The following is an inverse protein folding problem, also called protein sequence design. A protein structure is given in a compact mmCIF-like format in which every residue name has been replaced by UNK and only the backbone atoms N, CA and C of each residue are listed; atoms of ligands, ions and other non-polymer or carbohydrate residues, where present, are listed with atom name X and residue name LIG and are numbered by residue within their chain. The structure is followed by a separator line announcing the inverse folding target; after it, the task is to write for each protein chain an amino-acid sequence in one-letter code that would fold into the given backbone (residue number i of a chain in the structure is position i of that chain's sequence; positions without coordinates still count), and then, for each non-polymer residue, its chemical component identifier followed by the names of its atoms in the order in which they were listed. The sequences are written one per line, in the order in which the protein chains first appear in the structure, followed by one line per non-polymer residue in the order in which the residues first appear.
data_IF_604874279586
#
_entry.id   IF_604874279586
#
_cell.length_a   1.000
_cell.length_b   1.000
_cell.length_c   1.000
_cell.angle_alpha   90.00
_cell.angle_beta   90.00
_cell.angle_gamma   90.00
#
_symmetry.space_group_name_H-M   'P 1'
#
loop_
_entity.id
_entity.type
_entity.pdbx_description
1 polymer ?
#
# COMPACT_ATOMS: atom_id res chain seq x y z
N UNK A 1 19.37 5.92 26.66
CA UNK A 1 18.85 6.00 25.00
C UNK A 1 17.40 4.91 25.00
N UNK A 2 16.11 5.11 25.65
CA UNK A 2 14.90 4.14 25.90
C UNK A 2 15.31 3.22 24.40
N UNK A 3 15.18 2.23 24.32
CA UNK A 3 14.58 1.14 23.09
C UNK A 3 13.38 1.70 22.93
N UNK A 4 12.64 2.44 21.97
CA UNK A 4 11.40 2.34 22.24
C UNK A 4 11.00 0.77 21.47
N UNK A 5 10.38 0.40 22.67
CA UNK A 5 9.93 -0.95 22.16
C UNK A 5 9.04 -0.77 20.95
N UNK A 6 9.14 -2.06 19.88
CA UNK A 6 8.59 -2.29 18.93
C UNK A 6 7.33 -2.29 19.48
N UNK A 7 6.55 -3.00 19.64
CA UNK A 7 5.62 -2.84 20.17
C UNK A 7 4.88 -1.17 20.26
N UNK A 8 5.11 -0.48 20.97
CA UNK A 8 4.49 1.02 21.34
C UNK A 8 4.63 1.92 19.65
N UNK A 9 6.14 1.51 19.28
CA UNK A 9 6.31 1.99 17.83
C UNK A 9 4.97 1.54 16.96
N UNK A 10 4.53 -0.03 16.84
CA UNK A 10 3.60 -0.53 16.48
C UNK A 10 2.06 0.06 17.02
N UNK A 11 2.00 0.38 17.88
CA UNK A 11 0.69 0.87 18.06
C UNK A 11 0.21 2.20 17.55
N UNK A 12 1.67 2.96 18.01
CA UNK A 12 1.55 4.47 17.17
C UNK A 12 0.95 5.12 15.77
N UNK A 13 1.10 3.12 14.65
CA UNK A 13 0.44 3.34 13.50
C UNK A 13 -1.06 2.72 13.08
N UNK A 14 -1.29 2.15 14.38
CA UNK A 14 -3.01 1.64 13.87
C UNK A 14 -4.03 2.50 13.12
N UNK A 15 -3.89 3.86 13.67
CA UNK A 15 -4.51 4.69 12.69
C UNK A 15 -3.98 5.60 11.61
N UNK A 16 -2.85 5.07 11.49
CA UNK A 16 -1.84 5.33 10.20
C UNK A 16 -1.59 4.74 8.88
N UNK A 17 -2.99 4.21 8.87
CA UNK A 17 -2.64 3.34 7.62
C UNK A 17 -3.64 4.03 6.48
N UNK A 18 -2.85 3.41 5.04
CA UNK A 18 -3.54 3.88 3.77
C UNK A 18 -4.72 2.99 3.57
N UNK A 19 -6.03 3.64 3.19
CA UNK A 19 -7.02 2.84 3.35
C UNK A 19 -7.74 2.98 1.35
N UNK A 20 -7.47 4.58 0.95
CA UNK A 20 -7.72 4.78 -0.03
C UNK A 20 -6.84 6.17 -0.51
N UNK A 21 -6.58 6.81 -1.68
CA UNK A 21 -5.91 7.85 -2.49
C UNK A 21 -7.12 8.62 -3.14
N UNK A 22 -6.36 10.12 -3.63
CA UNK A 22 -7.43 10.57 -4.51
C UNK A 22 -6.23 11.51 -4.93
N UNK A 23 -5.59 11.13 -5.68
CA UNK A 23 -4.70 12.09 -6.58
C UNK A 23 -4.54 12.66 -7.92
N UNK A 24 -6.00 13.89 -8.08
CA UNK A 24 -6.08 13.80 -9.54
C UNK A 24 -5.12 14.55 -10.00
N UNK A 25 -3.38 14.41 -9.78
CA UNK A 25 -2.45 14.96 -10.47
C UNK A 25 -1.77 13.44 -11.32
N UNK A 26 -2.28 12.47 -11.07
CA UNK A 26 -2.00 11.01 -11.23
C UNK A 26 -3.00 10.49 -12.33
N UNK A 27 -3.98 11.10 -12.80
CA UNK A 27 -4.80 10.84 -13.68
C UNK A 27 -6.24 10.18 -13.94
N UNK A 28 -6.85 8.93 -14.32
CA UNK A 28 -7.77 8.55 -14.38
C UNK A 28 -7.64 7.59 -13.15
N UNK A 29 -8.62 7.77 -12.05
CA UNK A 29 -8.74 6.87 -10.46
C UNK A 29 -9.59 5.82 -10.97
N UNK A 30 -9.09 4.54 -10.65
CA UNK A 30 -9.34 3.02 -10.62
C UNK A 30 -9.03 2.52 -9.14
N UNK A 31 -9.95 1.95 -8.45
CA UNK A 31 -9.95 1.88 -6.99
C UNK A 31 -10.54 0.20 -7.18
N UNK A 32 -9.54 -0.44 -6.74
CA UNK A 32 -9.39 -1.93 -6.89
C UNK A 32 -9.26 -2.30 -5.10
N UNK A 33 -9.33 -3.81 -5.10
CA UNK A 33 -9.89 -4.31 -3.81
C UNK A 33 -8.66 -3.93 -3.03
N UNK A 34 -7.28 -4.05 -2.77
CA UNK A 34 -6.53 -3.71 -2.25
C UNK A 34 -5.08 -2.72 -2.68
N UNK A 35 -5.77 -2.20 -4.06
CA UNK A 35 -4.95 -1.08 -5.04
C UNK A 35 -5.57 -0.08 -4.77
N UNK A 36 -4.78 1.14 -5.88
CA UNK A 36 -5.69 2.20 -5.77
C UNK A 36 -4.65 2.46 -7.04
N UNK A 37 -5.26 2.17 -8.39
CA UNK A 37 -4.47 2.65 -9.60
C UNK A 37 -4.81 3.67 -10.29
N UNK A 38 -3.59 4.51 -10.96
CA UNK A 38 -4.17 6.02 -11.34
C UNK A 38 -3.56 5.56 -12.98
N UNK A 39 -4.01 5.76 -14.55
CA UNK A 39 -3.56 6.14 -15.54
C UNK A 39 -3.48 7.62 -16.03
N UNK A 40 -2.30 7.65 -17.07
CA UNK A 40 -2.24 9.10 -17.35
C UNK A 40 -1.09 8.18 -18.70
N UNK A 41 -1.21 8.66 -20.10
CA UNK A 41 -0.53 9.03 -20.57
C UNK A 41 0.00 7.44 -21.19
N UNK A 42 -1.01 6.65 -21.31
CA UNK A 42 -0.12 5.31 -21.10
C UNK A 42 0.38 4.78 -20.05
N UNK A 43 0.66 5.57 -18.84
CA UNK A 43 1.43 5.12 -17.48
C UNK A 43 0.45 4.59 -16.87
N UNK A 44 0.61 3.36 -16.06
CA UNK A 44 -0.07 2.95 -15.17
C UNK A 44 0.61 2.95 -13.83
N UNK A 45 0.39 3.91 -12.68
CA UNK A 45 0.53 4.19 -11.71
C UNK A 45 -0.38 3.26 -10.88
N UNK A 46 0.18 1.93 -9.65
CA UNK A 46 -0.19 1.67 -8.97
C UNK A 46 0.55 1.75 -7.13
N UNK A 47 -0.70 2.18 -6.69
CA UNK A 47 -0.10 2.29 -5.27
C UNK A 47 -0.86 1.44 -4.40
N UNK A 48 0.09 0.19 -3.78
CA UNK A 48 -0.17 -0.40 -3.24
C UNK A 48 -1.11 0.28 -1.37
N UNK A 49 -2.28 -0.28 -1.06
CA UNK A 49 -2.62 0.14 0.22
C UNK A 49 -2.32 -0.68 1.33
N UNK A 50 -3.04 -0.35 2.61
CA UNK A 50 -3.43 -1.09 3.58
C UNK A 50 -3.79 -1.79 3.92
N UNK A 51 -5.05 -1.81 2.84
CA UNK A 51 -6.36 -2.77 2.95
C UNK A 51 -6.11 -3.92 2.73
N UNK A 52 -6.75 -5.02 3.76
CA UNK A 52 -6.79 -6.32 3.90
C UNK A 52 -7.72 -6.92 3.31
N UNK A 53 -8.18 -7.66 2.51
CA UNK A 53 -9.49 -8.21 2.18
C UNK A 53 -9.19 -9.65 2.22
N UNK A 54 -10.40 -10.41 2.70
CA UNK A 54 -10.89 -11.86 2.95
C UNK A 54 -12.37 -12.46 2.65
N UNK A 55 -12.12 -13.22 2.16
CA UNK A 55 -14.06 -14.08 1.51
C UNK A 55 -14.72 -12.87 0.76
N UNK A 56 -13.61 -12.14 -0.15
CA UNK A 56 -14.72 -11.71 -1.17
C UNK A 56 -14.81 -10.23 -0.44
N UNK A 57 -14.31 -9.51 0.57
CA UNK A 57 -14.35 -8.51 1.32
C UNK A 57 -13.46 -8.01 1.94
N UNK A 58 -13.11 -6.14 1.77
CA UNK A 58 -12.29 -5.49 2.35
C UNK A 58 -12.53 -5.60 3.55
N UNK A 59 -11.89 -6.08 5.02
CA UNK A 59 -12.48 -6.40 6.48
C UNK A 59 -11.91 -5.67 7.53
N UNK A 60 -10.43 -5.08 6.68
CA UNK A 60 -10.10 -3.91 7.49
C UNK A 60 -8.45 -2.89 6.93
N UNK A 61 -7.89 -3.08 7.62
CA UNK A 61 -6.30 -2.28 7.37
C UNK A 61 -5.21 -2.55 8.27
N UNK A 62 -4.11 -2.82 7.41
CA UNK A 62 -2.86 -3.46 8.64
C UNK A 62 -1.65 -2.03 8.45
N UNK A 63 -0.99 -1.48 9.10
CA UNK A 63 -0.14 -0.68 9.26
C UNK A 63 0.96 -1.30 8.46
N UNK A 64 1.49 -0.12 7.76
CA UNK A 64 2.64 -0.72 6.50
C UNK A 64 2.89 -2.22 5.55
N UNK A 65 1.01 -2.72 5.33
CA UNK A 65 0.98 -3.91 4.59
C UNK A 65 1.38 -3.07 3.21
N UNK A 66 0.59 -2.23 2.63
CA UNK A 66 0.95 -1.37 1.22
C UNK A 66 2.23 -1.45 1.32
N UNK A 67 3.30 -0.75 2.11
CA UNK A 67 4.77 -0.48 2.09
C UNK A 67 5.57 -1.88 1.84
N UNK A 68 5.21 -3.08 2.69
CA UNK A 68 5.77 -4.40 2.57
C UNK A 68 5.68 -4.76 1.13
N UNK A 69 4.58 -4.82 0.73
CA UNK A 69 4.29 -5.24 -0.36
C UNK A 69 5.19 -4.58 -1.59
N UNK A 70 5.03 -3.30 -2.04
CA UNK A 70 5.68 -2.76 -2.81
C UNK A 70 7.16 -3.04 -2.81
N UNK A 71 8.02 -3.24 -1.48
CA UNK A 71 9.12 -3.34 -1.50
C UNK A 71 9.48 -5.03 -2.16
N UNK A 72 8.69 -5.90 -1.80
CA UNK A 72 8.76 -7.01 -2.03
C UNK A 72 8.67 -7.40 -3.56
N UNK A 73 8.02 -6.49 -4.15
CA UNK A 73 7.91 -6.38 -5.56
C UNK A 73 9.08 -5.28 -6.29
N UNK A 74 8.98 -4.42 -5.64
CA UNK A 74 10.83 -3.77 -6.19
C UNK A 74 11.47 -4.80 -6.13
N UNK A 75 11.69 -5.63 -4.79
CA UNK A 75 13.14 -6.50 -4.77
C UNK A 75 12.48 -7.75 -6.19
N UNK A 76 11.65 -8.47 -6.24
CA UNK A 76 11.64 -9.39 -6.92
C UNK A 76 11.76 -8.44 -9.02
N UNK A 77 10.85 -7.51 -8.77
CA UNK A 77 11.32 -6.93 -9.98
C UNK A 77 12.99 -6.19 -10.23
N UNK A 78 13.35 -6.27 -9.72
CA UNK A 78 14.99 -6.16 -9.58
C UNK A 78 15.76 -7.36 -9.39
N UNK A 79 15.28 -8.40 -9.09
CA UNK A 79 15.85 -10.22 -9.42
C UNK A 79 15.44 -10.29 -10.85
N UNK A 80 14.40 -10.25 -11.03
CA UNK A 80 13.72 -10.83 -12.34
C UNK A 80 13.99 -10.13 -13.82
N UNK A 81 14.52 -8.67 -13.71
CA UNK A 81 14.81 -7.89 -15.13
C UNK A 81 15.83 -8.54 -15.58
N UNK A 82 15.67 -9.16 -17.09
CA UNK A 82 16.73 -9.46 -18.17
C UNK A 82 17.34 -8.20 -18.59
#
# INVERSE_FOLDING_TARGET
MVSENIDDMLRGQFDKTLNSTNFTSLGEFYEGKVRDNYIKDDIRIIIATDRLSAFDRVITTIPFKGQMLNQISSFWFEKLSI
#
